data_IF_188349425646
#
_entry.id   IF_188349425646
#
_cell.length_a   1.000
_cell.length_b   1.000
_cell.length_c   1.000
_cell.angle_alpha   90.00
_cell.angle_beta   90.00
_cell.angle_gamma   90.00
#
_symmetry.space_group_name_H-M   'P 1'
#
loop_
_entity.id
_entity.type
_entity.pdbx_description
1 polymer ?
#
# COMPACT_ATOMS: atom_id res chain seq x y z
N UNK A 1 2.38 -35.11 4.56
CA UNK A 1 1.84 -33.41 4.60
C UNK A 1 2.92 -32.84 3.53
N UNK A 2 2.76 -32.17 3.05
CA UNK A 2 3.86 -31.47 1.71
C UNK A 2 4.42 -30.49 2.58
N UNK A 3 5.78 -30.25 2.82
CA UNK A 3 6.20 -28.45 3.36
C UNK A 3 5.71 -28.17 2.70
N UNK A 4 5.04 -26.50 3.55
CA UNK A 4 4.59 -25.67 2.81
C UNK A 4 5.62 -24.56 2.01
N UNK A 5 5.39 -23.93 0.54
CA UNK A 5 6.16 -23.07 -0.15
C UNK A 5 7.05 -22.21 0.80
N UNK A 6 8.30 -21.89 0.63
CA UNK A 6 9.10 -21.27 1.29
C UNK A 6 8.20 -19.68 1.02
N UNK A 7 7.39 -19.20 0.36
CA UNK A 7 6.95 -17.98 0.17
C UNK A 7 5.42 -18.15 1.10
N UNK A 8 4.94 -19.22 1.08
CA UNK A 8 3.73 -19.35 2.25
C UNK A 8 3.71 -18.99 3.78
N UNK A 9 5.14 -19.96 4.43
CA UNK A 9 6.03 -19.31 5.19
C UNK A 9 5.99 -17.71 5.67
N UNK A 10 6.32 -17.01 4.94
CA UNK A 10 6.68 -15.77 4.87
C UNK A 10 5.58 -14.73 5.14
N UNK A 11 4.63 -15.20 4.66
CA UNK A 11 3.19 -14.44 4.18
C UNK A 11 2.66 -15.04 5.52
N UNK A 12 2.38 -16.47 5.78
CA UNK A 12 1.88 -16.58 7.61
C UNK A 12 2.66 -15.73 8.99
N UNK A 13 3.95 -15.71 8.67
CA UNK A 13 4.93 -15.20 9.63
C UNK A 13 4.44 -13.63 9.52
N UNK A 14 4.66 -13.05 8.55
CA UNK A 14 4.02 -11.34 8.20
C UNK A 14 2.49 -11.16 8.95
N UNK A 15 1.48 -12.03 8.44
CA UNK A 15 -0.20 -12.09 9.06
C UNK A 15 0.05 -12.31 10.42
N UNK A 16 0.65 -13.37 10.87
CA UNK A 16 0.68 -13.05 12.40
C UNK A 16 1.19 -12.17 13.61
N UNK A 17 2.16 -11.90 12.71
CA UNK A 17 3.31 -10.57 13.21
C UNK A 17 2.68 -9.14 13.32
N UNK A 18 1.64 -9.01 12.13
CA UNK A 18 1.22 -7.63 11.94
C UNK A 18 -0.05 -7.75 12.76
N UNK A 19 -0.69 -8.85 12.40
CA UNK A 19 -2.22 -8.77 12.94
C UNK A 19 -2.51 -9.87 14.14
N UNK A 20 -1.78 -10.11 14.93
CA UNK A 20 -1.84 -10.56 15.82
C UNK A 20 -2.68 -11.72 16.46
N UNK A 21 -3.85 -10.48 16.81
CA UNK A 21 -5.06 -11.02 16.98
C UNK A 21 -6.40 -11.55 16.46
N UNK A 22 -5.51 -11.55 15.03
CA UNK A 22 -6.02 -12.50 14.26
C UNK A 22 -6.03 -14.05 14.24
N UNK A 23 -5.10 -14.37 14.69
CA UNK A 23 -4.64 -15.77 15.53
C UNK A 23 -3.93 -15.98 14.13
N UNK A 24 -3.84 -17.27 14.31
CA UNK A 24 -3.41 -18.45 13.17
C UNK A 24 -4.26 -18.97 12.38
N UNK A 25 -5.54 -18.64 12.62
CA UNK A 25 -6.59 -19.48 11.70
C UNK A 25 -6.73 -18.99 10.26
N UNK A 26 -6.57 -19.14 9.34
CA UNK A 26 -6.66 -18.92 8.19
C UNK A 26 -7.88 -17.64 7.64
N UNK A 27 -9.38 -18.50 8.30
CA UNK A 27 -10.47 -17.98 8.16
C UNK A 27 -10.79 -16.60 9.15
N UNK A 28 -10.10 -16.38 9.78
CA UNK A 28 -9.78 -14.97 10.83
C UNK A 28 -9.12 -13.82 9.65
N UNK A 29 -8.85 -14.16 8.80
CA UNK A 29 -8.66 -13.46 7.59
C UNK A 29 -9.53 -12.79 6.45
N UNK A 30 -10.60 -13.66 6.33
CA UNK A 30 -11.53 -13.58 4.99
C UNK A 30 -13.05 -14.08 5.68
N UNK A 31 -13.62 -14.02 7.37
CA UNK A 31 -14.22 -14.16 7.64
C UNK A 31 -15.80 -13.20 7.29
N UNK A 32 -15.35 -12.23 6.74
CA UNK A 32 -16.56 -10.79 6.22
C UNK A 32 -16.46 -11.57 5.19
N UNK A 33 -15.65 -12.24 3.96
CA UNK A 33 -15.56 -12.63 2.48
C UNK A 33 -15.62 -11.19 1.56
N UNK A 34 -15.10 -10.12 1.77
CA UNK A 34 -15.39 -8.91 1.32
C UNK A 34 -14.45 -8.92 -0.27
N UNK A 35 -14.43 -10.36 -0.16
CA UNK A 35 -13.64 -10.34 -1.74
C UNK A 35 -14.90 -10.59 -2.63
N UNK A 36 -15.72 -11.63 -1.96
CA UNK A 36 -17.17 -11.76 -3.01
C UNK A 36 -18.00 -10.97 -2.68
N UNK A 37 -17.88 -9.78 -1.53
CA UNK A 37 -19.44 -9.16 -1.46
C UNK A 37 -19.59 -7.57 -1.04
N UNK A 38 -18.25 -7.28 -1.04
CA UNK A 38 -17.70 -6.02 -1.10
C UNK A 38 -17.91 -4.97 -2.49
N UNK A 39 -18.40 -4.10 -2.68
CA UNK A 39 -18.77 -3.63 -4.04
C UNK A 39 -17.71 -2.36 -3.99
N UNK A 40 -16.30 -2.46 -4.89
CA UNK A 40 -15.20 -1.75 -5.00
C UNK A 40 -15.67 -0.80 -6.46
N UNK A 41 -16.79 -1.00 -6.65
CA UNK A 41 -16.92 0.18 -7.83
C UNK A 41 -16.97 1.34 -7.43
N UNK A 42 -16.25 2.45 -8.80
CA UNK A 42 -16.72 3.58 -8.18
C UNK A 42 -17.81 4.67 -8.41
N UNK A 43 -18.49 4.26 -9.14
CA UNK A 43 -20.13 4.33 -8.75
C UNK A 43 -20.78 4.25 -7.70
N UNK A 44 -20.22 3.73 -7.15
CA UNK A 44 -20.45 3.95 -5.46
C UNK A 44 -20.04 4.89 -4.73
N UNK A 45 -19.00 5.86 -4.90
CA UNK A 45 -18.59 6.83 -4.43
C UNK A 45 -18.62 7.98 -4.62
N UNK A 46 -19.40 8.91 -3.87
CA UNK A 46 -20.28 10.30 -3.97
C UNK A 46 -18.74 11.18 -3.60
N UNK A 47 -18.05 11.48 -5.24
CA UNK A 47 -16.82 12.23 -4.81
C UNK A 47 -17.46 13.94 -4.67
N UNK A 48 -17.04 14.69 -4.03
CA UNK A 48 -17.63 15.81 -4.24
C UNK A 48 -16.27 17.11 -3.60
N UNK A 49 -15.28 16.54 -3.68
CA UNK A 49 -14.07 17.24 -3.00
C UNK A 49 -13.79 18.36 -4.41
N UNK A 50 -13.12 19.66 -3.98
CA UNK A 50 -12.81 20.31 -5.14
C UNK A 50 -11.49 20.15 -5.54
N UNK A 51 -11.24 20.76 -6.73
CA UNK A 51 -9.96 20.28 -7.32
C UNK A 51 -9.30 21.72 -8.48
N UNK A 52 -8.32 21.69 -8.18
CA UNK A 52 -6.99 22.54 -8.66
C UNK A 52 -5.98 22.25 -9.02
N UNK A 53 -5.68 22.84 -10.14
CA UNK A 53 -4.56 23.15 -11.34
C UNK A 53 -3.30 22.94 -10.99
N UNK A 54 -2.75 22.43 -10.59
CA UNK A 54 -1.10 23.24 -10.07
C UNK A 54 -0.45 23.85 -10.68
N UNK A 55 -1.08 23.66 -12.20
CA UNK A 55 0.16 24.67 -13.48
C UNK A 55 -0.68 26.31 -13.55
N UNK A 56 -1.90 26.27 -12.82
CA UNK A 56 -2.51 27.01 -12.81
C UNK A 56 -2.65 28.36 -11.26
N UNK A 57 -2.67 27.77 -9.90
CA UNK A 57 -3.14 28.06 -9.12
C UNK A 57 -1.58 28.65 -8.79
N UNK A 58 -1.56 30.12 -8.32
CA UNK A 58 -0.27 30.62 -7.53
C UNK A 58 -0.65 29.70 -5.67
N UNK A 59 0.71 29.76 -5.40
CA UNK A 59 1.39 29.61 -4.03
C UNK A 59 0.36 30.61 -3.17
N UNK A 60 0.43 31.70 -2.85
CA UNK A 60 -0.42 32.80 -2.26
C UNK A 60 -1.61 32.14 -2.06
N UNK A 61 -2.09 31.83 -3.43
CA UNK A 61 -3.63 31.76 -3.51
C UNK A 61 -4.05 30.21 -3.20
N UNK A 62 -2.75 29.52 -2.87
CA UNK A 62 -3.73 28.32 -2.63
C UNK A 62 -2.95 28.11 -0.60
N UNK A 63 -2.43 28.90 -0.04
CA UNK A 63 -2.12 29.12 1.01
C UNK A 63 -3.80 29.78 1.76
N UNK A 64 -4.18 30.75 1.24
CA UNK A 64 -4.80 31.70 1.27
C UNK A 64 -6.64 30.71 1.01
N UNK A 65 -6.68 29.79 0.66
CA UNK A 65 -7.73 29.39 -0.12
C UNK A 65 -8.12 27.98 0.53
N UNK A 66 -6.92 26.93 0.49
CA UNK A 66 -7.28 25.48 1.34
C UNK A 66 -6.05 25.46 2.41
N UNK A 67 -4.75 25.75 2.01
CA UNK A 67 -4.03 26.03 3.64
C UNK A 67 -4.15 26.12 4.96
N UNK A 68 -4.09 27.43 4.40
CA UNK A 68 -4.54 28.27 6.07
C UNK A 68 -6.34 28.24 7.09
N UNK A 69 -7.18 27.97 5.77
CA UNK A 69 -8.67 27.61 6.29
C UNK A 69 -8.67 26.27 6.80
N UNK A 70 -7.25 25.14 6.29
CA UNK A 70 -7.13 23.83 6.78
C UNK A 70 -8.71 23.07 6.08
N UNK A 71 -8.87 23.92 4.76
CA UNK A 71 -9.61 22.75 3.48
C UNK A 71 -9.15 22.21 2.60
N UNK A 72 -9.61 20.55 2.58
CA UNK A 72 -8.90 19.76 2.00
C UNK A 72 -9.32 20.23 0.35
N UNK A 73 -8.12 19.46 -0.41
CA UNK A 73 -8.61 20.01 -2.13
C UNK A 73 -7.48 18.64 -2.61
N UNK A 74 -8.34 18.39 -4.01
CA UNK A 74 -7.47 17.45 -4.92
C UNK A 74 -6.89 18.14 -5.56
N UNK A 75 -5.21 18.28 -5.88
CA UNK A 75 -4.40 18.81 -6.47
C UNK A 75 -3.46 18.53 -7.99
N UNK A 76 -4.59 18.59 -9.13
CA UNK A 76 -3.99 17.66 -10.49
C UNK A 76 -2.64 18.67 -11.28
N UNK A 77 -2.42 17.58 -11.91
CA UNK A 77 -1.32 18.04 -12.45
C UNK A 77 0.23 18.82 -11.63
N UNK A 78 0.32 17.81 -10.92
CA UNK A 78 1.32 18.38 -9.54
C UNK A 78 2.45 16.96 -10.15
N UNK A 79 2.02 16.03 -10.73
CA UNK A 79 3.23 14.73 -10.98
C UNK A 79 3.16 14.66 -12.36
N UNK A 80 3.26 15.57 -13.48
CA UNK A 80 3.06 15.40 -14.42
C UNK A 80 4.19 14.49 -14.82
N UNK A 81 5.55 15.11 -14.66
CA UNK A 81 6.42 15.13 -14.93
C UNK A 81 6.92 14.03 -14.60
N UNK A 82 6.98 13.18 -13.15
CA UNK A 82 7.29 12.33 -12.45
C UNK A 82 7.68 10.99 -13.15
N UNK A 83 8.88 10.22 -13.22
CA UNK A 83 9.03 9.22 -13.69
C UNK A 83 8.60 8.26 -12.85
N UNK A 84 7.64 8.13 -11.71
CA UNK A 84 7.02 7.55 -11.62
C UNK A 84 5.69 6.81 -12.14
N UNK A 85 5.24 7.79 -12.82
CA UNK A 85 3.96 7.19 -13.93
C UNK A 85 4.60 6.71 -15.39
N UNK A 86 5.67 5.98 -15.34
CA UNK A 86 6.52 4.92 -16.25
C UNK A 86 7.28 4.04 -15.42
N UNK A 87 7.56 4.39 -14.34
CA UNK A 87 8.79 3.16 -13.57
C UNK A 87 7.67 2.64 -12.28
N UNK A 88 6.76 3.32 -11.88
CA UNK A 88 5.76 2.39 -10.75
C UNK A 88 5.41 1.61 -11.23
N UNK A 89 5.65 0.63 -11.83
CA UNK A 89 4.46 -1.01 -12.53
C UNK A 89 5.56 -1.93 -11.70
N UNK A 90 3.79 -3.08 -11.43
CA UNK A 90 4.02 -4.10 -10.76
C UNK A 90 5.72 -4.92 -11.33
N UNK A 91 5.93 -4.56 -12.94
CA UNK A 91 6.74 -5.33 -13.54
C UNK A 91 8.03 -4.68 -13.21
N UNK A 92 8.57 -3.44 -12.84
CA UNK A 92 9.50 -3.28 -12.64
C UNK A 92 9.87 -2.62 -11.68
N UNK A 93 8.85 -2.83 -11.01
CA UNK A 93 8.96 -2.80 -9.36
C UNK A 93 9.64 -4.15 -8.86
N UNK A 94 9.28 -4.93 -9.48
CA UNK A 94 9.50 -6.24 -9.17
C UNK A 94 10.76 -6.75 -9.60
N UNK A 95 11.23 -6.04 -10.71
CA UNK A 95 12.33 -6.10 -11.52
C UNK A 95 13.79 -5.73 -10.70
N UNK A 96 13.70 -4.35 -10.53
CA UNK A 96 14.27 -3.66 -9.57
C UNK A 96 14.13 -4.00 -7.97
N UNK A 97 12.79 -4.41 -7.40
CA UNK A 97 13.41 -4.27 -5.90
C UNK A 97 12.91 -5.95 -5.35
N UNK A 98 12.77 -6.60 -6.46
CA UNK A 98 12.76 -8.23 -6.16
C UNK A 98 12.87 -8.76 -4.68
N UNK A 99 14.26 -8.10 -4.19
CA UNK A 99 14.72 -8.88 -3.17
C UNK A 99 14.50 -8.22 -2.10
N UNK A 100 14.10 -6.33 -1.98
CA UNK A 100 14.12 -5.77 -1.25
C UNK A 100 13.22 -6.01 -0.42
N UNK A 101 13.38 -5.41 0.71
CA UNK A 101 12.33 -5.71 2.22
C UNK A 101 11.30 -4.24 2.43
N UNK A 102 10.19 -4.39 2.06
CA UNK A 102 9.41 -2.89 2.40
C UNK A 102 8.05 -3.48 3.89
N UNK A 103 8.10 -2.46 4.50
CA UNK A 103 6.98 -2.46 6.00
C UNK A 103 5.78 -2.73 5.44
N UNK A 104 5.33 -3.74 6.06
CA UNK A 104 3.57 -3.94 5.41
C UNK A 104 2.97 -4.39 6.93
N UNK A 105 3.62 -3.66 8.23
CA UNK A 105 2.82 -3.95 9.61
C UNK A 105 3.53 -3.48 10.17
N UNK A 106 3.44 -3.40 11.82
CA UNK A 106 4.24 -3.24 13.20
C UNK A 106 3.53 -4.42 13.63
N UNK A 107 4.39 -5.33 14.53
CA UNK A 107 4.14 -6.09 15.46
C UNK A 107 3.61 -5.46 17.00
N UNK A 108 3.23 -6.44 18.04
CA UNK A 108 2.83 -5.97 19.36
C UNK A 108 3.93 -5.67 20.25
N UNK A 109 5.14 -5.52 19.18
CA UNK A 109 6.21 -4.07 20.08
C UNK A 109 6.76 -3.31 19.58
N UNK A 110 5.77 -3.00 18.78
CA UNK A 110 6.35 -1.58 17.65
C UNK A 110 7.52 -1.65 16.56
N UNK A 111 7.82 -3.65 16.60
CA UNK A 111 8.63 -3.65 15.51
C UNK A 111 7.58 -3.92 13.94
N UNK A 112 8.92 -3.31 12.93
CA UNK A 112 8.53 -3.23 11.76
C UNK A 112 8.32 -5.09 10.87
N UNK A 113 7.38 -5.05 10.67
CA UNK A 113 7.36 -6.30 9.57
C UNK A 113 7.13 -5.98 8.53
N UNK A 114 8.42 -6.71 7.78
CA UNK A 114 8.50 -6.81 6.31
C UNK A 114 8.44 -7.60 5.81
N UNK A 115 8.14 -7.54 4.33
CA UNK A 115 8.30 -8.74 3.55
C UNK A 115 9.22 -7.90 2.33
N UNK A 116 9.35 -9.27 1.85
CA UNK A 116 10.06 -8.74 -0.15
C UNK A 116 9.64 -8.55 -0.76
N UNK A 117 9.80 -7.44 -1.31
CA UNK A 117 8.86 -7.24 -2.63
C UNK A 117 8.17 -8.52 -3.83
N UNK A 118 9.14 -9.33 -4.39
CA UNK A 118 8.25 -10.24 -4.82
C UNK A 118 7.06 -10.95 -3.63
N UNK A 119 7.54 -11.40 -2.67
CA UNK A 119 6.46 -12.11 -2.11
C UNK A 119 5.35 -11.08 -1.76
N UNK A 120 5.50 -9.97 -1.62
CA UNK A 120 4.03 -9.11 -1.56
C UNK A 120 3.53 -8.79 -2.89
N UNK A 121 4.07 -8.88 -4.57
CA UNK A 121 3.53 -8.35 -5.56
C UNK A 121 2.88 -9.89 -5.98
N UNK A 122 3.11 -11.60 -5.16
CA UNK A 122 3.00 -12.40 -5.49
C UNK A 122 1.38 -13.05 -4.74
N UNK A 123 1.57 -12.46 -3.58
CA UNK A 123 0.16 -12.12 -2.36
C UNK A 123 -0.59 -11.18 -2.81
N UNK A 124 -0.50 -9.93 -3.60
CA UNK A 124 -1.56 -9.13 -4.10
C UNK A 124 -2.05 -9.67 -4.92
N UNK A 125 -1.84 -10.92 -5.73
CA UNK A 125 -2.32 -11.40 -7.08
C UNK A 125 -2.92 -12.51 -6.55
N UNK A 126 -3.21 -13.25 -5.20
CA UNK A 126 -3.39 -14.35 -4.56
C UNK A 126 -4.20 -14.33 -3.11
N UNK A 127 -4.38 -13.50 -2.74
CA UNK A 127 -5.17 -13.00 -1.56
C UNK A 127 -6.54 -12.61 -1.48
N UNK A 128 -7.22 -13.28 -0.66
CA UNK A 128 -8.76 -13.20 -0.97
C UNK A 128 -8.62 -12.64 0.96
N UNK A 129 -8.14 -11.49 1.29
CA UNK A 129 -8.47 -11.42 2.71
C UNK A 129 -9.05 -10.00 3.09
N UNK A 130 -10.03 -9.77 3.96
CA UNK A 130 -10.97 -8.75 3.64
C UNK A 130 -10.12 -7.63 4.40
N UNK A 131 -9.07 -7.59 4.83
CA UNK A 131 -8.11 -6.23 4.95
C UNK A 131 -6.87 -6.54 5.13
N UNK A 132 -6.27 -6.94 3.58
CA UNK A 132 -4.90 -7.22 3.20
C UNK A 132 -4.00 -6.78 3.83
N UNK A 133 -2.81 -7.46 3.95
CA UNK A 133 -1.44 -6.88 4.70
C UNK A 133 -1.00 -5.44 3.65
N UNK A 134 -0.73 -4.50 3.99
CA UNK A 134 -0.55 -3.01 2.99
C UNK A 134 1.12 -2.44 3.29
N UNK A 135 1.72 -2.55 1.72
CA UNK A 135 2.89 -1.77 2.42
C UNK A 135 2.83 -0.45 2.38
N UNK A 136 3.37 0.01 3.56
CA UNK A 136 3.68 1.26 4.02
C UNK A 136 4.87 1.79 4.80
N UNK A 137 5.94 2.09 4.18
CA UNK A 137 7.55 2.06 4.52
C UNK A 137 7.57 3.48 4.69
N UNK A 138 8.39 4.27 5.84
CA UNK A 138 8.90 5.36 5.59
C UNK A 138 10.65 5.76 5.42
N UNK A 139 11.22 4.78 5.67
CA UNK A 139 12.67 4.60 5.76
C UNK A 139 12.92 4.09 4.16
N UNK A 140 12.24 4.53 3.14
CA UNK A 140 12.80 3.86 1.86
C UNK A 140 13.92 5.12 1.10
N UNK A 141 13.93 6.38 2.28
CA UNK A 141 14.93 7.30 1.25
C UNK A 141 16.39 7.04 2.43
N UNK A 142 16.75 5.86 3.20
CA UNK A 142 17.78 5.61 3.97
C UNK A 142 18.30 4.68 3.66
N UNK A 143 18.03 4.07 2.61
CA UNK A 143 18.34 2.89 1.84
C UNK A 143 19.43 2.64 1.30
N UNK A 144 20.25 2.19 1.62
CA UNK A 144 21.51 2.30 0.51
C UNK A 144 20.92 1.00 -0.50
N UNK A 145 20.55 1.23 -1.54
CA UNK A 145 20.56 0.10 -2.59
C UNK A 145 22.04 -0.31 -3.17
N UNK A 146 22.57 -1.05 -3.10
CA UNK A 146 23.62 -1.26 -3.60
C UNK A 146 23.37 -1.56 -5.26
N UNK A 147 23.88 -0.30 -5.72
CA UNK A 147 23.63 -0.39 -7.27
C UNK A 147 24.15 -1.57 -8.37
#
# INVERSE_FOLDING_TARGET
MSKRSKYERRIRSAKLRARSELGDSPHSWYSCKYADNFNLSLSTVHDRCPRIDACKVAHEEFVAEYERPYQPVVIQNAQINWKANENWTLKLLDKKYHNERFKCGEDDKGCSVKLKMKYFIRYMKENEDDSPLYIFDANYGEATFKA
#
